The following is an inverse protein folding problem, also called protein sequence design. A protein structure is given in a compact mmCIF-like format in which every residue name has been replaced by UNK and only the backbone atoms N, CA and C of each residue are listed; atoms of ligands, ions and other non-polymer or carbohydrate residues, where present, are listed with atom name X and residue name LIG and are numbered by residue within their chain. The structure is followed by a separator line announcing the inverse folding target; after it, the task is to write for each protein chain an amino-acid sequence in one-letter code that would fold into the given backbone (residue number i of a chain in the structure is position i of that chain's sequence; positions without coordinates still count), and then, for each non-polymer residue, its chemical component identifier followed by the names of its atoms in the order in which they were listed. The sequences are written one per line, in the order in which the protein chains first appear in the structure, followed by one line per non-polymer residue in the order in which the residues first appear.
data_IF_317164562436
#
_entry.id   IF_317164562436
#
_cell.length_a   1.000
_cell.length_b   1.000
_cell.length_c   1.000
_cell.angle_alpha   90.00
_cell.angle_beta   90.00
_cell.angle_gamma   90.00
#
_symmetry.space_group_name_H-M   'P 1'
#
loop_
_entity.id
_entity.type
_entity.pdbx_description
1 polymer ?
#
# COMPACT_ATOMS: atom_id res chain seq x y z
N UNK A 1 81.26 11.25 -19.42
CA UNK A 1 81.49 11.43 -21.31
C UNK A 1 79.78 10.80 -21.04
N UNK A 2 78.82 11.20 -21.49
CA UNK A 2 78.56 12.64 -22.54
C UNK A 2 77.65 13.77 -21.52
N UNK A 3 78.31 14.78 -21.79
CA UNK A 3 77.44 16.03 -21.69
C UNK A 3 76.29 16.14 -22.62
N UNK A 4 75.24 16.44 -21.96
CA UNK A 4 73.68 17.19 -22.34
C UNK A 4 73.78 18.96 -22.72
N UNK A 5 73.84 19.13 -24.13
CA UNK A 5 73.58 20.76 -24.10
C UNK A 5 73.08 21.53 -23.41
N UNK A 6 72.67 22.62 -23.75
CA UNK A 6 72.24 23.52 -23.07
C UNK A 6 71.34 24.61 -24.26
N UNK A 7 70.62 23.66 -24.63
CA UNK A 7 69.39 24.64 -25.33
C UNK A 7 68.40 24.08 -25.08
N UNK A 8 67.66 23.37 -23.98
CA UNK A 8 65.82 23.09 -24.02
C UNK A 8 65.66 23.55 -22.22
N UNK A 9 66.33 24.27 -21.79
CA UNK A 9 64.80 25.25 -20.68
C UNK A 9 64.06 25.84 -21.04
N UNK A 10 63.07 26.04 -21.07
CA UNK A 10 62.07 27.36 -21.27
C UNK A 10 61.98 27.87 -19.59
N UNK A 11 62.35 29.39 -20.52
CA UNK A 11 62.52 30.46 -19.82
C UNK A 11 61.75 30.70 -18.60
N UNK A 12 61.92 30.78 -17.60
CA UNK A 12 61.06 31.07 -15.91
C UNK A 12 61.00 32.31 -15.86
N UNK A 13 60.29 32.68 -16.86
CA UNK A 13 59.45 34.55 -17.15
C UNK A 13 59.34 34.62 -15.59
N UNK A 14 58.49 33.60 -14.72
CA UNK A 14 57.97 33.51 -13.09
C UNK A 14 59.36 33.78 -11.88
N UNK A 15 60.19 32.98 -12.30
CA UNK A 15 61.67 33.17 -11.46
C UNK A 15 62.21 34.79 -11.77
N UNK A 16 62.23 34.91 -12.95
CA UNK A 16 62.64 36.56 -13.29
C UNK A 16 61.55 37.40 -12.94
N UNK A 17 60.46 37.16 -12.85
CA UNK A 17 59.64 38.22 -12.23
C UNK A 17 59.84 38.18 -10.74
N UNK A 18 59.43 36.85 -10.36
CA UNK A 18 59.62 37.29 -8.67
C UNK A 18 60.94 37.30 -8.33
N UNK A 19 62.00 37.31 -9.17
CA UNK A 19 63.44 38.06 -8.42
C UNK A 19 63.27 39.40 -8.80
N UNK A 20 62.85 40.21 -9.37
CA UNK A 20 62.99 41.40 -9.78
C UNK A 20 62.04 42.44 -9.01
N UNK A 21 60.78 41.71 -8.69
CA UNK A 21 59.87 41.89 -7.96
C UNK A 21 60.12 42.04 -6.19
N UNK A 22 61.39 40.44 -5.73
CA UNK A 22 61.43 40.99 -4.72
C UNK A 22 62.29 41.70 -4.36
N UNK A 23 63.57 41.62 -5.36
CA UNK A 23 64.69 42.22 -5.04
C UNK A 23 64.28 43.96 -4.96
N UNK A 24 63.34 44.73 -5.91
CA UNK A 24 62.62 45.69 -5.71
C UNK A 24 61.47 46.28 -4.17
N UNK A 25 61.25 44.93 -3.65
CA UNK A 25 60.58 45.13 -2.62
C UNK A 25 61.45 44.92 -1.12
N UNK A 26 62.24 44.12 -1.69
CA UNK A 26 63.63 43.81 -0.34
C UNK A 26 64.18 45.52 -0.22
N UNK A 27 64.72 45.78 -1.34
CA UNK A 27 65.54 47.41 -1.17
C UNK A 27 64.44 48.75 -0.93
N UNK A 28 62.98 48.51 -1.33
CA UNK A 28 61.93 49.40 -0.77
C UNK A 28 61.77 49.34 1.03
N UNK A 29 61.72 47.86 1.50
CA UNK A 29 61.55 47.74 2.86
C UNK A 29 62.71 48.26 3.95
N UNK A 30 64.31 48.34 3.52
CA UNK A 30 64.76 48.64 3.72
C UNK A 30 65.30 49.95 4.57
N UNK A 31 64.86 51.19 3.80
CA UNK A 31 65.18 52.39 4.15
C UNK A 31 63.82 53.05 4.77
N UNK A 32 64.13 53.62 6.03
CA UNK A 32 63.18 54.06 7.44
C UNK A 32 62.72 55.72 6.60
N UNK A 33 62.36 55.65 5.18
CA UNK A 33 61.51 56.96 4.97
C UNK A 33 60.07 57.22 4.39
N UNK A 34 59.38 56.90 5.58
CA UNK A 34 58.14 55.79 5.49
C UNK A 34 57.01 56.74 4.87
N UNK A 35 56.88 57.74 5.10
CA UNK A 35 55.45 58.43 4.85
C UNK A 35 55.62 59.59 3.78
N UNK A 36 56.61 60.08 3.18
CA UNK A 36 56.72 61.13 2.38
C UNK A 36 56.70 60.81 0.71
N UNK A 37 57.14 59.66 0.66
CA UNK A 37 57.45 58.65 -0.78
C UNK A 37 56.11 58.26 -1.33
N UNK A 38 55.49 57.12 0.07
CA UNK A 38 54.29 56.67 -0.39
C UNK A 38 53.05 57.57 -1.33
N UNK A 39 53.06 59.03 -0.97
CA UNK A 39 51.73 59.60 -1.41
C UNK A 39 52.57 60.40 -2.60
N UNK A 40 53.69 60.37 -3.45
CA UNK A 40 54.07 60.59 -4.09
C UNK A 40 53.94 59.62 -5.22
N UNK A 41 54.18 58.74 -4.66
CA UNK A 41 54.01 57.26 -5.63
C UNK A 41 52.32 57.07 -6.12
N UNK A 42 51.89 57.16 -5.09
CA UNK A 42 50.20 57.17 -5.14
C UNK A 42 49.78 58.15 -6.01
N UNK A 43 50.03 59.01 -5.97
CA UNK A 43 49.77 60.39 -6.95
C UNK A 43 49.95 60.09 -8.17
N UNK A 44 51.89 59.79 -8.45
CA UNK A 44 52.06 59.58 -9.60
C UNK A 44 50.96 58.59 -10.50
N UNK A 45 51.28 57.08 -9.67
CA UNK A 45 50.30 56.00 -9.91
C UNK A 45 48.76 56.66 -10.24
N UNK A 46 48.48 57.09 -9.35
CA UNK A 46 46.89 57.94 -9.60
C UNK A 46 46.66 58.62 -11.30
N UNK A 47 47.95 59.26 -11.84
CA UNK A 47 48.19 60.14 -12.62
C UNK A 47 48.32 59.22 -14.01
N UNK A 48 48.71 58.11 -13.70
CA UNK A 48 48.95 57.17 -15.00
C UNK A 48 47.68 56.52 -15.11
N UNK A 49 47.47 56.09 -13.87
CA UNK A 49 46.25 54.99 -14.39
C UNK A 49 44.85 56.09 -14.60
N UNK A 50 45.02 57.30 -14.73
CA UNK A 50 43.65 58.45 -15.23
C UNK A 50 44.23 58.47 -16.43
N UNK A 51 45.72 58.52 -17.19
CA UNK A 51 46.17 59.17 -18.11
C UNK A 51 45.84 57.61 -19.48
N UNK A 52 46.29 56.69 -18.49
CA UNK A 52 46.12 54.99 -19.57
C UNK A 52 44.35 55.05 -19.62
N UNK A 53 43.41 55.17 -18.45
CA UNK A 53 42.03 55.60 -18.58
C UNK A 53 41.50 56.45 -19.53
N UNK A 54 42.05 57.92 -20.02
CA UNK A 54 41.50 58.51 -20.63
C UNK A 54 41.87 58.22 -22.59
N UNK A 55 43.14 57.44 -22.54
CA UNK A 55 43.43 56.82 -23.75
C UNK A 55 43.03 55.91 -24.29
N UNK A 56 43.14 54.65 -23.16
CA UNK A 56 42.21 53.38 -23.70
C UNK A 56 40.69 53.75 -23.39
N UNK A 57 40.01 54.06 -22.92
CA UNK A 57 38.17 53.85 -23.07
C UNK A 57 37.78 54.88 -24.38
N UNK A 58 38.17 55.75 -25.45
CA UNK A 58 37.53 56.29 -26.59
C UNK A 58 38.16 55.35 -27.69
N UNK A 59 39.23 54.33 -27.69
CA UNK A 59 39.51 53.02 -28.41
C UNK A 59 38.28 52.04 -28.18
N UNK A 60 38.18 51.59 -26.50
CA UNK A 60 37.27 50.90 -26.20
C UNK A 60 36.10 50.84 -26.44
N UNK A 61 35.53 52.26 -26.98
CA UNK A 61 34.28 52.87 -27.19
C UNK A 61 33.75 52.62 -28.52
N UNK A 62 35.40 53.37 -29.02
CA UNK A 62 35.38 52.98 -30.55
C UNK A 62 35.41 51.40 -31.21
N UNK A 63 35.71 50.48 -30.50
CA UNK A 63 35.61 48.84 -30.90
C UNK A 63 34.67 48.61 -30.59
N UNK A 64 34.24 48.93 -29.23
CA UNK A 64 32.50 48.21 -28.83
C UNK A 64 31.55 49.09 -30.00
N UNK A 65 31.26 50.33 -30.68
CA UNK A 65 30.53 50.38 -31.73
C UNK A 65 31.03 49.80 -32.49
N UNK A 66 31.81 49.54 -32.84
CA UNK A 66 32.67 49.26 -34.46
C UNK A 66 32.04 47.31 -34.55
N UNK A 67 32.41 46.90 -33.61
CA UNK A 67 31.65 45.41 -33.03
C UNK A 67 30.37 45.60 -33.03
N UNK A 68 29.34 46.19 -32.18
CA UNK A 68 28.02 46.31 -32.68
C UNK A 68 27.44 46.87 -33.82
N UNK A 69 28.22 47.64 -34.49
CA UNK A 69 27.96 47.78 -35.95
C UNK A 69 28.01 47.10 -36.57
N UNK A 70 29.06 46.12 -36.91
CA UNK A 70 29.25 45.11 -37.69
C UNK A 70 28.43 43.71 -37.37
N UNK A 71 28.16 43.54 -35.86
CA UNK A 71 27.25 42.92 -35.47
C UNK A 71 25.88 42.92 -35.80
N UNK A 72 25.49 44.12 -35.74
CA UNK A 72 24.04 44.30 -36.83
C UNK A 72 23.95 44.49 -37.81
N UNK A 73 25.26 44.37 -38.87
CA UNK A 73 25.10 43.98 -39.86
C UNK A 73 25.02 42.67 -40.21
N UNK A 74 25.70 42.15 -39.37
CA UNK A 74 25.89 40.23 -39.55
C UNK A 74 24.80 39.26 -38.72
N UNK A 75 24.41 39.71 -37.94
CA UNK A 75 23.05 39.54 -37.14
C UNK A 75 22.04 39.12 -37.64
N UNK A 76 20.96 39.27 -38.70
CA UNK A 76 20.10 39.27 -39.42
C UNK A 76 20.69 37.91 -40.99
N UNK A 77 22.26 37.49 -41.34
CA UNK A 77 22.37 36.30 -41.35
C UNK A 77 22.54 35.25 -40.90
N UNK A 78 23.33 35.26 -39.71
CA UNK A 78 23.76 34.65 -38.62
C UNK A 78 22.19 33.97 -38.24
N UNK A 79 20.95 35.22 -37.94
CA UNK A 79 20.07 34.40 -37.09
C UNK A 79 19.13 33.43 -38.66
N UNK A 80 19.19 33.95 -40.08
CA UNK A 80 18.78 33.05 -41.25
C UNK A 80 19.44 32.37 -40.84
N UNK A 81 20.88 31.60 -40.95
CA UNK A 81 21.52 30.52 -40.77
C UNK A 81 21.12 29.43 -39.44
N UNK A 82 20.88 30.29 -38.14
CA UNK A 82 20.81 29.89 -36.82
C UNK A 82 19.35 29.47 -37.25
N UNK A 83 18.36 29.93 -37.85
CA UNK A 83 16.92 29.39 -37.91
C UNK A 83 17.17 28.48 -38.77
N UNK A 84 17.62 28.11 -39.87
CA UNK A 84 17.62 26.75 -40.94
C UNK A 84 18.32 25.65 -40.63
N UNK A 85 18.91 26.41 -39.59
CA UNK A 85 19.78 24.87 -38.36
C UNK A 85 18.75 24.63 -37.76
N UNK A 86 18.66 25.30 -37.28
CA UNK A 86 16.59 24.56 -35.92
C UNK A 86 16.21 23.72 -36.80
N UNK A 87 15.82 24.77 -37.95
CA UNK A 87 14.63 24.38 -38.97
C UNK A 87 15.07 22.84 -39.21
N UNK A 88 16.07 22.68 -39.69
CA UNK A 88 16.79 21.12 -40.56
C UNK A 88 16.41 20.09 -39.15
N UNK A 89 17.24 20.50 -38.03
CA UNK A 89 17.48 19.70 -36.86
C UNK A 89 15.75 19.20 -36.53
N UNK A 90 14.99 20.22 -36.14
CA UNK A 90 14.04 19.80 -35.16
C UNK A 90 12.66 19.38 -36.34
N UNK A 91 13.11 19.50 -37.87
CA UNK A 91 11.60 19.15 -38.74
C UNK A 91 10.85 20.11 -38.48
N UNK A 92 10.82 21.36 -37.86
CA UNK A 92 9.80 22.92 -38.08
C UNK A 92 10.66 23.97 -38.59
N UNK A 93 9.67 24.55 -39.29
CA UNK A 93 10.16 26.02 -39.96
C UNK A 93 10.47 27.05 -38.96
N UNK A 94 11.50 26.99 -38.14
CA UNK A 94 11.99 27.85 -36.94
C UNK A 94 12.56 29.64 -37.58
N UNK A 95 11.47 30.74 -37.46
CA UNK A 95 11.82 31.64 -38.10
C UNK A 95 12.86 32.61 -37.60
N UNK A 96 13.75 33.18 -39.09
CA UNK A 96 14.94 34.04 -38.40
C UNK A 96 14.87 34.78 -37.12
N UNK A 97 13.79 35.59 -37.02
CA UNK A 97 13.22 36.97 -36.02
C UNK A 97 13.21 36.15 -34.71
N UNK A 98 13.28 34.47 -34.76
CA UNK A 98 13.51 34.12 -33.10
C UNK A 98 14.76 34.53 -32.70
N UNK A 99 15.66 34.50 -33.35
CA UNK A 99 17.75 34.83 -33.19
C UNK A 99 17.58 36.19 -33.40
N UNK A 100 16.74 36.98 -34.05
CA UNK A 100 17.35 38.25 -34.11
C UNK A 100 16.87 39.30 -33.13
N UNK A 101 16.03 38.64 -31.65
CA UNK A 101 15.78 39.72 -30.60
C UNK A 101 17.01 39.83 -29.26
N UNK A 102 18.25 40.60 -30.00
CA UNK A 102 19.50 40.71 -28.64
C UNK A 102 18.66 41.85 -27.23
N UNK A 103 18.16 42.21 -27.53
CA UNK A 103 17.59 43.54 -26.50
C UNK A 103 16.01 43.48 -26.46
N UNK A 104 15.23 42.14 -26.14
CA UNK A 104 14.36 42.15 -25.23
C UNK A 104 13.77 40.59 -25.06
N UNK A 105 14.35 40.92 -23.45
CA UNK A 105 14.37 39.66 -22.66
C UNK A 105 13.39 39.07 -22.46
N UNK A 106 12.30 39.35 -22.71
CA UNK A 106 11.21 38.62 -22.81
C UNK A 106 10.93 37.74 -24.60
N UNK A 107 11.36 38.39 -25.52
CA UNK A 107 11.53 37.60 -27.03
C UNK A 107 12.91 36.61 -26.53
N UNK A 108 13.65 36.52 -25.69
CA UNK A 108 14.83 35.26 -25.64
C UNK A 108 14.29 33.96 -25.09
N UNK A 109 13.16 33.92 -24.56
CA UNK A 109 12.21 32.37 -24.49
C UNK A 109 11.33 31.80 -25.73
N UNK A 110 11.32 32.56 -26.74
CA UNK A 110 11.19 32.35 -27.96
C UNK A 110 11.34 31.25 -28.73
N UNK A 111 13.01 31.38 -29.13
CA UNK A 111 13.94 30.13 -29.42
C UNK A 111 13.55 28.91 -28.33
N UNK A 112 13.89 28.85 -27.07
CA UNK A 112 13.69 27.72 -26.35
C UNK A 112 12.36 27.12 -26.73
N UNK A 113 11.67 27.78 -26.45
CA UNK A 113 9.92 27.38 -26.10
C UNK A 113 10.08 26.78 -27.95
N UNK A 114 10.10 27.34 -28.70
CA UNK A 114 10.13 26.50 -30.30
C UNK A 114 10.81 25.26 -30.23
N UNK A 115 11.92 25.13 -29.95
CA UNK A 115 12.59 24.21 -29.72
C UNK A 115 12.41 23.13 -28.95
N UNK A 116 11.58 23.15 -27.95
CA UNK A 116 10.92 22.56 -26.72
C UNK A 116 9.74 21.92 -27.31
N UNK A 117 8.99 22.61 -28.25
CA UNK A 117 7.84 22.21 -28.57
C UNK A 117 8.16 21.20 -29.67
N UNK A 118 9.06 21.63 -30.32
CA UNK A 118 9.45 20.96 -31.36
C UNK A 118 10.18 19.63 -31.93
N UNK A 119 10.32 19.67 -29.90
CA UNK A 119 11.24 18.16 -29.36
C UNK A 119 9.73 17.76 -29.12
N UNK A 120 9.10 17.89 -28.21
CA UNK A 120 7.86 17.53 -28.18
C UNK A 120 7.53 17.24 -29.23
N UNK A 121 6.77 17.18 -29.73
CA UNK A 121 6.02 16.88 -31.42
C UNK A 121 6.73 16.24 -31.86
N UNK A 122 8.16 16.25 -31.96
CA UNK A 122 8.68 14.96 -32.24
C UNK A 122 8.88 13.46 -31.56
N UNK A 123 8.95 13.68 -29.78
CA UNK A 123 8.85 12.46 -28.83
C UNK A 123 7.24 11.83 -29.52
N UNK A 124 6.41 12.99 -29.32
CA UNK A 124 5.10 12.15 -29.22
C UNK A 124 4.42 11.64 -30.67
N UNK A 125 5.12 12.67 -32.02
CA UNK A 125 4.94 12.16 -33.07
C UNK A 125 2.96 12.42 -33.61
N UNK A 126 2.44 12.52 -34.37
CA UNK A 126 0.95 11.82 -34.79
C UNK A 126 -0.04 11.19 -34.22
N UNK A 127 0.41 10.53 -32.76
CA UNK A 127 -0.45 10.00 -32.28
C UNK A 127 -1.55 10.13 -31.53
N UNK A 128 -2.60 10.05 -32.02
CA UNK A 128 -4.28 10.18 -31.25
C UNK A 128 -4.06 9.90 -30.18
N UNK A 129 -3.89 8.57 -29.71
CA UNK A 129 -4.36 7.81 -28.34
C UNK A 129 -2.53 6.83 -28.09
N UNK A 130 -2.68 7.21 -26.47
CA UNK A 130 -1.34 6.24 -25.78
C UNK A 130 -1.35 4.68 -25.74
N UNK A 131 -1.39 4.20 -26.90
CA UNK A 131 -1.20 2.85 -26.80
C UNK A 131 -0.02 1.90 -26.58
N UNK A 132 0.10 1.76 -25.56
CA UNK A 132 1.58 0.63 -25.38
C UNK A 132 2.27 0.05 -26.56
N UNK A 133 3.30 0.60 -26.93
CA UNK A 133 4.07 0.21 -28.31
C UNK A 133 5.49 0.58 -28.17
N UNK A 134 5.86 -0.09 -28.76
CA UNK A 134 7.84 -0.13 -29.50
C UNK A 134 7.98 1.29 -30.06
N UNK A 135 6.64 1.78 -30.59
CA UNK A 135 7.07 2.58 -31.82
C UNK A 135 7.55 4.15 -31.28
N UNK A 136 7.03 4.82 -29.74
CA UNK A 136 7.94 5.90 -29.39
C UNK A 136 9.27 5.97 -29.01
N UNK A 137 9.30 4.94 -28.39
CA UNK A 137 10.80 4.79 -27.69
C UNK A 137 11.73 4.87 -29.31
N UNK A 138 11.20 3.78 -30.45
CA UNK A 138 12.09 3.83 -31.64
C UNK A 138 12.16 5.25 -32.33
N UNK A 139 11.25 6.26 -32.51
CA UNK A 139 11.00 7.43 -32.64
C UNK A 139 12.24 8.65 -31.89
N UNK A 140 12.17 8.21 -30.47
CA UNK A 140 13.14 9.02 -29.99
C UNK A 140 14.84 8.34 -30.23
N UNK A 141 14.70 7.37 -30.58
CA UNK A 141 16.39 6.89 -30.48
C UNK A 141 16.82 7.07 -32.28
N UNK A 142 15.99 7.02 -32.87
CA UNK A 142 15.86 7.44 -34.49
C UNK A 142 16.58 8.88 -34.01
N UNK A 143 16.02 9.33 -33.62
CA UNK A 143 15.91 11.38 -33.54
C UNK A 143 17.56 11.06 -32.61
N UNK A 144 17.47 10.63 -31.57
CA UNK A 144 18.93 10.71 -30.95
C UNK A 144 20.11 10.50 -31.72
N UNK A 145 19.76 9.31 -32.89
CA UNK A 145 20.64 9.26 -33.36
C UNK A 145 21.21 9.71 -34.56
N UNK A 146 19.94 10.46 -35.34
CA UNK A 146 20.13 11.47 -35.92
C UNK A 146 21.23 12.71 -35.57
N UNK A 147 20.59 12.95 -34.75
CA UNK A 147 21.11 14.17 -34.06
C UNK A 147 22.66 14.16 -34.01
N UNK A 148 22.84 13.32 -33.25
CA UNK A 148 24.29 12.46 -32.88
C UNK A 148 24.88 12.43 -34.40
N UNK A 149 24.37 11.95 -35.77
CA UNK A 149 25.27 11.72 -36.96
C UNK A 149 25.46 13.15 -37.35
N UNK A 150 24.27 14.04 -37.36
CA UNK A 150 24.16 15.53 -37.46
C UNK A 150 25.50 16.06 -37.10
N UNK A 151 25.43 16.15 -35.68
CA UNK A 151 26.38 16.72 -34.69
C UNK A 151 27.91 16.25 -35.53
N UNK A 152 28.17 15.03 -35.67
CA UNK A 152 29.57 14.72 -36.04
C UNK A 152 29.41 15.59 -37.74
N UNK A 153 28.56 14.80 -38.21
CA UNK A 153 28.68 15.38 -39.48
C UNK A 153 29.01 17.05 -40.16
N UNK A 154 28.55 18.15 -39.27
CA UNK A 154 28.35 19.13 -39.22
C UNK A 154 29.95 19.78 -38.35
N UNK A 155 30.39 18.76 -37.03
CA UNK A 155 31.82 19.07 -36.64
C UNK A 155 32.90 18.76 -37.97
N UNK A 156 32.89 17.92 -38.48
CA UNK A 156 33.30 17.47 -39.78
C UNK A 156 33.65 18.41 -40.78
N UNK A 157 32.21 18.83 -41.28
CA UNK A 157 32.08 19.49 -41.97
C UNK A 157 32.74 21.37 -41.86
N UNK A 158 32.45 21.45 -40.59
CA UNK A 158 33.45 22.87 -39.93
C UNK A 158 34.95 22.55 -40.39
N UNK A 159 35.13 21.47 -39.78
CA UNK A 159 36.68 21.15 -39.55
C UNK A 159 37.24 21.11 -41.26
N UNK A 160 36.65 20.64 -42.33
CA UNK A 160 37.01 20.50 -43.60
C UNK A 160 36.72 22.16 -44.23
N UNK A 161 35.94 22.72 -43.65
CA UNK A 161 35.99 23.99 -44.43
C UNK A 161 37.06 24.99 -43.99
N UNK A 162 37.11 24.87 -42.29
CA UNK A 162 37.83 25.74 -41.77
C UNK A 162 39.52 25.45 -42.35
N UNK A 163 39.87 23.80 -42.85
CA UNK A 163 41.23 23.81 -43.53
C UNK A 163 41.31 24.49 -44.88
N UNK A 164 40.30 24.61 -45.55
CA UNK A 164 40.21 25.26 -46.91
C UNK A 164 40.48 26.84 -46.87
N UNK A 165 40.24 27.21 -45.68
CA UNK A 165 40.48 28.83 -45.80
C UNK A 165 41.18 29.29 -44.85
N UNK A 166 42.90 29.40 -45.06
CA UNK A 166 43.96 29.71 -43.96
C UNK A 166 43.81 30.90 -43.18
N UNK A 167 42.74 31.59 -43.62
CA UNK A 167 43.05 32.92 -42.67
C UNK A 167 41.77 33.09 -41.90
N UNK A 168 40.98 32.18 -41.45
CA UNK A 168 39.80 32.51 -40.85
C UNK A 168 40.42 31.61 -39.43
N UNK A 169 40.58 31.82 -38.40
CA UNK A 169 41.41 31.94 -37.79
C UNK A 169 40.11 30.57 -36.36
N UNK A 170 40.69 29.68 -36.86
CA UNK A 170 39.44 28.48 -36.72
C UNK A 170 39.06 28.09 -35.46
N UNK A 171 40.00 28.95 -34.02
CA UNK A 171 39.74 28.53 -32.77
C UNK A 171 38.28 29.33 -31.87
N UNK A 172 37.65 30.10 -33.07
CA UNK A 172 36.61 30.80 -32.46
C UNK A 172 35.76 29.53 -33.09
N UNK A 173 35.52 28.95 -33.91
CA UNK A 173 34.35 28.16 -34.30
C UNK A 173 34.18 26.59 -33.34
N UNK A 174 35.54 26.14 -32.86
CA UNK A 174 35.35 25.33 -32.17
C UNK A 174 33.91 25.00 -31.23
N UNK A 175 33.70 26.45 -30.96
CA UNK A 175 32.01 26.65 -30.08
C UNK A 175 30.62 26.08 -30.24
N UNK A 176 31.14 25.82 -32.16
CA UNK A 176 29.56 25.52 -32.97
C UNK A 176 29.75 24.07 -32.76
N UNK A 177 30.80 23.06 -32.43
CA UNK A 177 30.98 21.55 -32.72
C UNK A 177 30.88 21.08 -31.51
N UNK A 178 30.78 21.91 -30.16
CA UNK A 178 30.62 21.35 -28.96
C UNK A 178 29.06 21.85 -28.82
N UNK A 179 28.10 22.85 -29.34
CA UNK A 179 27.17 22.81 -29.56
C UNK A 179 25.61 21.22 -28.95
N UNK A 180 26.28 20.62 -29.83
CA UNK A 180 25.68 19.25 -29.92
C UNK A 180 25.70 18.55 -28.58
N UNK A 181 26.75 18.75 -28.16
CA UNK A 181 27.17 17.90 -26.69
C UNK A 181 26.61 18.96 -25.49
N UNK A 182 26.69 20.23 -26.06
CA UNK A 182 26.04 20.74 -24.78
C UNK A 182 24.54 20.12 -24.37
N UNK A 183 23.80 20.84 -25.85
CA UNK A 183 22.65 20.00 -26.38
C UNK A 183 22.29 18.91 -25.95
N UNK A 184 22.73 17.54 -26.30
CA UNK A 184 22.49 16.53 -25.77
C UNK A 184 22.99 16.56 -24.13
N UNK A 185 23.95 17.09 -23.36
CA UNK A 185 23.83 17.18 -22.05
C UNK A 185 22.76 17.93 -21.07
N UNK A 186 22.09 18.93 -21.80
CA UNK A 186 21.56 20.06 -21.74
C UNK A 186 19.91 19.52 -21.20
N UNK A 187 19.16 18.40 -22.61
CA UNK A 187 18.47 17.81 -23.00
C UNK A 187 18.24 16.30 -22.11
N UNK A 188 19.40 16.44 -21.76
CA UNK A 188 19.26 14.83 -21.10
C UNK A 188 19.02 13.38 -21.49
N UNK A 189 19.42 13.69 -23.06
CA UNK A 189 19.40 12.71 -24.42
C UNK A 189 19.39 11.56 -23.96
N UNK A 190 20.75 11.47 -23.77
CA UNK A 190 21.64 10.01 -22.95
C UNK A 190 21.20 9.52 -21.64
N UNK A 191 20.64 9.96 -20.58
CA UNK A 191 19.60 9.58 -19.57
C UNK A 191 18.23 9.08 -19.79
N UNK A 192 17.49 9.78 -21.09
CA UNK A 192 16.20 9.74 -22.03
C UNK A 192 16.75 8.20 -22.64
N UNK A 193 17.18 8.02 -23.27
CA UNK A 193 17.83 7.11 -24.06
C UNK A 193 17.79 5.61 -23.41
N UNK A 194 18.49 5.85 -22.28
CA UNK A 194 18.89 4.68 -21.27
C UNK A 194 17.54 4.47 -20.93
N UNK A 195 16.94 5.27 -20.43
CA UNK A 195 15.39 5.25 -19.85
C UNK A 195 14.55 4.42 -20.91
N UNK A 196 14.65 4.89 -21.96
CA UNK A 196 13.62 4.01 -23.39
C UNK A 196 13.96 3.28 -23.45
N UNK A 197 15.48 2.81 -23.38
CA UNK A 197 15.93 0.73 -24.29
C UNK A 197 15.99 0.11 -23.08
N UNK A 198 15.95 0.61 -21.43
CA UNK A 198 16.13 -0.16 -20.45
C UNK A 198 15.45 -1.41 -20.41
N UNK A 199 13.68 -0.99 -20.90
CA UNK A 199 12.87 -2.10 -20.37
C UNK A 199 13.08 -3.66 -21.41
N UNK A 200 13.48 -2.82 -22.85
CA UNK A 200 14.18 -3.99 -23.73
C UNK A 200 15.03 -4.65 -23.28
N UNK A 201 16.21 -3.79 -22.71
CA UNK A 201 17.76 -4.46 -21.83
C UNK A 201 17.46 -5.60 -21.32
N UNK A 202 16.35 -5.29 -19.82
CA UNK A 202 15.91 -5.63 -19.14
C UNK A 202 15.15 -7.31 -19.32
N UNK A 203 14.23 -7.07 -20.25
CA UNK A 203 13.84 -7.73 -20.93
C UNK A 203 14.47 -9.38 -21.49
N UNK A 204 15.23 -8.79 -22.37
CA UNK A 204 16.15 -9.31 -23.66
C UNK A 204 17.65 -9.91 -22.89
N UNK A 205 18.01 -9.20 -22.25
CA UNK A 205 19.79 -9.31 -21.29
C UNK A 205 19.90 -9.72 -19.76
N UNK A 206 19.46 -8.70 -19.02
CA UNK A 206 18.85 -8.58 -17.72
C UNK A 206 18.06 -9.90 -17.08
N UNK A 207 17.15 -10.04 -17.60
CA UNK A 207 16.20 -10.73 -16.87
C UNK A 207 16.36 -12.09 -17.22
N UNK A 208 16.96 -13.00 -18.81
CA UNK A 208 17.35 -14.05 -19.17
C UNK A 208 18.67 -14.11 -17.99
N UNK A 209 19.30 -13.49 -17.85
CA UNK A 209 21.09 -13.99 -17.48
C UNK A 209 20.16 -14.12 -15.90
N UNK A 210 20.02 -13.25 -15.00
CA UNK A 210 18.97 -13.60 -13.75
C UNK A 210 18.65 -14.86 -13.67
N UNK A 211 17.77 -15.49 -14.93
CA UNK A 211 17.23 -17.29 -14.39
C UNK A 211 18.18 -17.89 -14.60
N UNK A 212 19.21 -17.63 -15.79
CA UNK A 212 20.48 -18.72 -16.10
C UNK A 212 21.09 -18.69 -14.82
N UNK A 213 20.95 -17.55 -13.87
CA UNK A 213 21.98 -16.90 -12.62
C UNK A 213 21.22 -18.08 -11.84
N UNK A 214 20.32 -17.46 -11.75
CA UNK A 214 18.95 -18.54 -10.55
C UNK A 214 19.42 -19.70 -10.95
N UNK A 215 19.58 -20.32 -12.10
CA UNK A 215 19.18 -21.45 -12.13
C UNK A 215 20.35 -22.97 -11.78
N UNK A 216 21.78 -21.91 -12.31
CA UNK A 216 22.85 -22.84 -12.20
C UNK A 216 23.20 -22.48 -10.18
N UNK A 217 23.31 -21.05 -9.79
CA UNK A 217 23.28 -21.41 -8.80
C UNK A 217 22.03 -21.39 -7.79
N UNK A 218 21.22 -20.97 -7.63
CA UNK A 218 19.92 -21.18 -7.07
C UNK A 218 20.06 -20.44 -5.40
N UNK A 219 20.31 -19.15 -5.32
CA UNK A 219 20.69 -18.51 -4.40
C UNK A 219 19.40 -18.15 -3.57
N UNK A 220 18.41 -18.21 -3.96
CA UNK A 220 17.04 -18.15 -3.23
C UNK A 220 16.50 -19.44 -2.63
N UNK A 221 16.83 -19.02 -0.97
CA UNK A 221 16.59 -20.26 -0.39
C UNK A 221 15.19 -20.02 -0.28
N UNK A 222 14.26 -21.11 0.36
CA UNK A 222 12.82 -21.08 0.85
C UNK A 222 12.70 -19.82 1.99
N UNK A 223 11.90 -19.09 2.64
CA UNK A 223 11.71 -18.03 3.54
C UNK A 223 11.52 -19.47 4.75
N UNK A 224 12.22 -18.56 5.81
CA UNK A 224 12.54 -19.84 7.06
C UNK A 224 10.98 -20.14 7.63
N UNK A 225 9.57 -19.56 7.42
CA UNK A 225 8.23 -19.74 7.35
C UNK A 225 7.77 -21.20 6.33
N UNK A 226 8.45 -20.99 5.51
CA UNK A 226 7.63 -22.16 4.56
C UNK A 226 9.04 -23.50 4.75
N UNK A 227 10.03 -23.46 5.00
CA UNK A 227 10.78 -24.20 5.91
C UNK A 227 10.57 -24.97 6.93
N UNK A 228 10.21 -24.84 8.28
CA UNK A 228 9.70 -24.72 9.33
C UNK A 228 8.25 -25.48 9.06
N UNK A 229 7.73 -25.29 8.00
CA UNK A 229 5.87 -25.97 7.42
C UNK A 229 6.60 -27.44 6.99
N UNK A 230 7.51 -27.73 5.94
CA UNK A 230 8.17 -28.42 5.29
C UNK A 230 8.61 -29.57 6.61
N UNK A 231 9.26 -28.93 7.41
CA UNK A 231 9.80 -29.71 8.76
C UNK A 231 8.36 -30.74 9.50
N UNK A 232 7.75 -29.68 9.85
CA UNK A 232 6.05 -29.93 10.12
C UNK A 232 5.59 -30.64 9.27
N UNK A 233 5.20 -31.12 8.08
CA UNK A 233 5.05 -31.79 7.36
C UNK A 233 5.46 -33.13 7.01
N UNK A 234 6.42 -33.52 7.71
CA UNK A 234 7.94 -34.52 7.29
C UNK A 234 8.52 -34.10 6.16
N UNK A 235 8.19 -33.52 5.49
CA UNK A 235 8.87 -33.77 4.25
C UNK A 235 10.26 -33.25 4.18
N UNK A 236 10.94 -32.43 5.09
CA UNK A 236 12.40 -32.50 5.41
C UNK A 236 12.84 -32.68 6.41
N UNK A 237 13.99 -33.21 6.78
CA UNK A 237 14.45 -33.83 8.27
C UNK A 237 14.86 -32.04 8.97
N UNK A 238 14.85 -32.58 10.50
CA UNK A 238 15.42 -31.33 10.69
C UNK A 238 16.98 -30.42 10.88
N UNK A 239 17.84 -31.78 10.51
CA UNK A 239 19.33 -31.25 9.96
C UNK A 239 19.08 -30.60 8.87
N UNK A 240 18.21 -31.18 8.08
CA UNK A 240 18.73 -30.28 6.32
C UNK A 240 17.72 -28.66 6.76
N UNK A 241 16.50 -28.81 7.15
CA UNK A 241 16.02 -27.02 8.20
C UNK A 241 16.76 -26.54 8.83
N UNK A 242 18.32 -27.52 9.59
CA UNK A 242 18.87 -26.54 10.17
C UNK A 242 20.46 -25.51 9.51
N UNK A 243 20.28 -26.46 8.42
CA UNK A 243 21.39 -26.17 7.31
C UNK A 243 21.14 -24.89 6.70
N UNK A 244 19.65 -25.32 6.09
CA UNK A 244 18.99 -23.78 5.19
C UNK A 244 18.80 -22.45 5.76
N UNK A 245 18.47 -22.73 7.15
CA UNK A 245 17.90 -21.76 8.19
C UNK A 245 19.34 -21.18 8.32
N UNK A 246 20.57 -21.69 8.90
CA UNK A 246 21.87 -21.46 8.76
C UNK A 246 22.67 -19.98 8.01
N UNK A 247 21.82 -20.99 7.11
CA UNK A 247 22.74 -20.17 5.77
C UNK A 247 22.21 -18.57 5.38
N UNK A 248 20.64 -18.58 5.67
CA UNK A 248 19.88 -17.26 6.06
C UNK A 248 20.34 -16.14 7.64
N UNK A 249 21.08 -17.06 8.32
CA UNK A 249 21.46 -16.51 9.47
C UNK A 249 21.07 -16.43 10.46
N UNK A 250 20.02 -17.56 10.93
CA UNK A 250 19.04 -17.56 11.92
C UNK A 250 20.25 -18.44 12.64
N UNK A 251 20.44 -18.05 13.92
CA UNK A 251 21.17 -18.89 15.26
C UNK A 251 19.98 -20.32 15.43
N UNK A 252 20.66 -21.19 16.22
CA UNK A 252 19.93 -22.69 16.70
C UNK A 252 18.62 -22.34 17.58
N UNK A 253 18.70 -21.11 18.39
CA UNK A 253 17.45 -21.24 18.87
C UNK A 253 16.86 -20.47 18.57
N UNK A 254 16.78 -19.69 17.56
CA UNK A 254 15.61 -18.94 16.70
C UNK A 254 15.10 -20.32 15.55
N UNK A 255 15.60 -20.91 15.39
CA UNK A 255 15.33 -22.01 14.32
C UNK A 255 14.59 -22.94 15.14
N UNK A 256 14.98 -23.61 16.45
CA UNK A 256 13.45 -23.77 17.57
C UNK A 256 12.93 -23.20 17.87
N UNK A 257 12.59 -22.37 17.79
CA UNK A 257 11.54 -21.13 17.91
C UNK A 257 10.65 -21.44 16.74
N UNK A 258 10.88 -21.43 15.85
CA UNK A 258 10.38 -21.01 14.66
C UNK A 258 9.91 -22.88 14.27
N UNK A 259 10.44 -23.99 14.39
CA UNK A 259 9.66 -25.51 14.67
C UNK A 259 8.61 -25.37 15.30
N UNK A 260 8.91 -24.88 16.68
CA UNK A 260 7.83 -24.92 17.36
C UNK A 260 6.46 -24.07 17.33
N UNK A 261 7.05 -23.00 16.61
CA UNK A 261 5.57 -22.03 16.63
C UNK A 261 5.03 -22.90 15.06
N UNK A 262 5.88 -23.95 14.55
CA UNK A 262 4.88 -24.50 13.00
C UNK A 262 4.35 -26.15 13.91
N UNK A 263 4.37 -26.22 15.10
CA UNK A 263 3.55 -27.17 16.11
C UNK A 263 2.22 -26.77 15.71
N UNK A 264 1.15 -27.81 15.50
CA UNK A 264 -0.17 -28.24 15.98
C UNK A 264 -0.20 -28.62 17.30
N UNK A 265 -1.10 -27.51 18.10
CA UNK A 265 -0.76 -27.56 19.47
C UNK A 265 -2.82 -27.90 19.52
N UNK A 266 -2.98 -28.91 20.50
CA UNK A 266 -4.36 -29.81 20.94
C UNK A 266 -4.62 -28.34 21.64
N UNK A 267 -6.08 -27.62 21.33
CA UNK A 267 -6.87 -27.00 22.14
C UNK A 267 -6.83 -27.20 23.55
N UNK A 268 -6.89 -26.08 24.31
CA UNK A 268 -7.21 -26.37 25.84
C UNK A 268 -8.20 -27.79 26.27
N UNK A 269 -9.23 -27.32 25.44
CA UNK A 269 -10.07 -28.68 25.70
C UNK A 269 -10.03 -30.06 25.50
N UNK A 270 -9.03 -30.27 24.67
CA UNK A 270 -8.99 -31.61 24.02
C UNK A 270 -7.85 -31.93 25.11
N UNK A 271 -6.93 -31.00 25.63
CA UNK A 271 -5.96 -31.49 26.57
C UNK A 271 -6.78 -31.67 27.72
N UNK A 272 -8.10 -30.68 28.26
CA UNK A 272 -8.41 -30.86 29.70
C UNK A 272 -9.73 -32.70 29.25
N UNK A 273 -9.70 -32.85 28.33
CA UNK A 273 -10.35 -34.06 27.72
C UNK A 273 -9.64 -34.99 27.99
N UNK A 274 -8.23 -35.00 27.89
CA UNK A 274 -7.35 -35.98 27.75
C UNK A 274 -6.33 -36.42 28.81
N UNK A 275 -6.21 -35.25 29.99
CA UNK A 275 -6.22 -35.31 31.59
C UNK A 275 -7.44 -35.68 32.09
N UNK A 276 -8.68 -35.60 32.29
CA UNK A 276 -9.59 -36.07 32.56
C UNK A 276 -10.09 -37.69 32.39
N UNK A 277 -9.88 -37.99 30.75
CA UNK A 277 -9.96 -39.54 30.64
C UNK A 277 -8.34 -40.43 31.07
N UNK A 278 -7.47 -39.71 32.12
CA UNK A 278 -6.05 -40.43 32.21
C UNK A 278 -5.72 -41.46 31.48
N UNK A 279 -5.80 -40.30 29.58
CA UNK A 279 -4.89 -40.53 28.95
C UNK A 279 -3.30 -39.95 28.83
N UNK A 280 -3.10 -38.60 29.39
CA UNK A 280 -2.42 -37.81 29.69
C UNK A 280 -2.57 -37.61 31.66
N UNK A 281 -1.42 -37.53 31.41
CA UNK A 281 -0.71 -36.59 33.25
C UNK A 281 -1.40 -35.06 33.56
N UNK A 282 -1.31 -34.68 34.24
CA UNK A 282 -2.01 -33.58 34.84
C UNK A 282 -0.64 -32.51 34.63
N UNK A 283 0.14 -33.55 34.66
CA UNK A 283 2.21 -32.59 34.76
C UNK A 283 2.01 -32.36 32.43
N UNK A 284 1.60 -33.58 32.41
CA UNK A 284 1.59 -33.34 30.68
C UNK A 284 0.80 -32.67 29.90
N UNK A 285 -0.47 -32.37 31.01
CA UNK A 285 -1.04 -31.26 30.21
C UNK A 285 -0.84 -30.13 30.18
N UNK A 286 -0.73 -29.56 31.58
CA UNK A 286 0.01 -28.39 31.78
C UNK A 286 1.53 -27.99 30.87
N UNK A 287 2.27 -29.06 30.47
CA UNK A 287 3.31 -28.66 29.86
C UNK A 287 3.42 -28.97 28.38
N UNK A 288 2.15 -29.37 27.53
CA UNK A 288 1.83 -29.21 26.39
C UNK A 288 1.20 -27.90 26.27
N UNK A 289 0.16 -27.21 27.17
CA UNK A 289 0.10 -25.29 27.53
C UNK A 289 1.16 -24.36 27.76
N UNK A 290 2.47 -24.88 28.54
CA UNK A 290 3.37 -24.26 28.60
C UNK A 290 4.07 -24.62 27.15
N UNK A 291 3.77 -25.21 26.36
CA UNK A 291 4.61 -25.21 25.21
C UNK A 291 3.82 -24.26 24.08
N UNK A 292 2.83 -23.60 24.32
CA UNK A 292 1.52 -23.12 23.49
C UNK A 292 2.29 -21.52 23.86
N UNK A 293 2.69 -21.24 25.40
CA UNK A 293 3.05 -20.32 25.56
C UNK A 293 2.36 -19.56 26.60
N UNK A 294 1.88 -20.12 27.20
CA UNK A 294 0.79 -20.01 28.61
C UNK A 294 1.34 -20.36 29.69
N UNK A 295 2.04 -18.93 30.68
CA UNK A 295 2.82 -18.88 32.07
C UNK A 295 1.86 -20.58 32.85
N UNK A 296 2.61 -20.71 33.96
CA UNK A 296 2.63 -21.41 34.85
C UNK A 296 0.99 -21.39 35.66
N UNK A 297 0.83 -19.86 36.08
CA UNK A 297 -0.61 -19.86 36.84
C UNK A 297 -2.01 -19.92 35.67
N UNK A 298 -1.45 -19.51 34.75
CA UNK A 298 -2.34 -19.18 33.79
C UNK A 298 -2.90 -20.80 33.19
N UNK A 299 -1.75 -21.65 32.91
CA UNK A 299 -1.81 -22.76 31.97
C UNK A 299 -2.37 -23.47 33.52
N UNK A 300 -2.44 -23.85 34.89
CA UNK A 300 -3.27 -24.31 35.67
C UNK A 300 -4.38 -23.98 35.67
N UNK A 301 -5.03 -22.46 35.41
CA UNK A 301 -6.13 -21.89 35.82
C UNK A 301 -6.97 -22.52 34.64
N UNK A 302 -6.45 -22.57 33.70
CA UNK A 302 -7.01 -22.70 32.22
C UNK A 302 -7.67 -24.40 32.62
N UNK A 303 -6.86 -25.08 32.93
CA UNK A 303 -7.56 -26.87 33.33
C UNK A 303 -8.27 -27.01 34.59
N UNK A 304 -8.43 -26.18 35.31
CA UNK A 304 -9.23 -26.09 36.23
C UNK A 304 -10.67 -25.11 35.70
N UNK A 305 -10.78 -24.12 35.09
CA UNK A 305 -11.51 -23.62 34.31
C UNK A 305 -12.33 -24.82 33.29
N UNK A 306 -11.52 -25.47 32.59
CA UNK A 306 -12.13 -26.58 31.54
C UNK A 306 -13.12 -28.05 32.66
N UNK A 307 -12.01 -28.29 34.14
CA UNK A 307 -12.85 -29.28 34.86
C UNK A 307 -14.60 -27.89 35.45
N UNK A 308 -14.42 -27.32 35.41
CA UNK A 308 -15.53 -26.44 36.67
C UNK A 308 -16.92 -26.45 35.19
N UNK A 309 -16.33 -25.88 33.95
CA UNK A 309 -17.26 -25.63 32.89
C UNK A 309 -17.83 -27.54 32.38
N UNK A 310 -17.97 -28.09 32.92
CA UNK A 310 -17.67 -29.28 32.65
C UNK A 310 -18.80 -29.71 33.77
N UNK A 311 -18.55 -29.30 35.08
CA UNK A 311 -19.09 -29.31 36.18
C UNK A 311 -20.63 -28.62 36.18
N UNK A 312 -20.22 -27.55 35.41
CA UNK A 312 -21.54 -26.42 35.17
C UNK A 312 -22.23 -26.65 34.55
N UNK A 313 -21.96 -27.70 33.32
CA UNK A 313 -22.81 -28.18 32.67
C UNK A 313 -23.52 -29.68 32.54
N UNK A 314 -23.26 -30.49 33.90
CA UNK A 314 -24.01 -31.35 34.50
C UNK A 314 -24.71 -30.88 35.01
N UNK A 315 -25.07 -29.70 36.41
CA UNK A 315 -25.86 -29.18 36.96
C UNK A 315 -26.84 -28.53 36.48
N UNK A 316 -26.65 -27.68 34.83
CA UNK A 316 -27.35 -27.15 33.84
C UNK A 316 -28.70 -28.42 33.86
N UNK A 317 -28.00 -29.49 33.52
CA UNK A 317 -28.32 -30.63 32.69
C UNK A 317 -29.54 -31.40 33.78
N UNK A 318 -28.92 -31.51 34.87
CA UNK A 318 -29.62 -32.17 36.44
C UNK A 318 -30.74 -30.81 36.70
N UNK A 319 -30.44 -29.89 36.81
CA UNK A 319 -31.80 -28.66 37.21
C UNK A 319 -32.64 -28.77 35.95
N UNK A 320 -32.30 -28.72 34.56
CA UNK A 320 -33.03 -28.78 33.80
C UNK A 320 -34.43 -30.22 33.93
N UNK A 321 -33.58 -31.31 34.08
CA UNK A 321 -34.59 -32.48 34.34
C UNK A 321 -35.71 -31.67 35.65
N UNK A 322 -34.75 -31.50 36.78
CA UNK A 322 -35.81 -31.07 37.83
C UNK A 322 -37.00 -29.80 37.51
N UNK A 323 -36.74 -28.99 37.38
CA UNK A 323 -37.17 -27.81 36.80
C UNK A 323 -38.33 -28.89 35.48
N UNK A 324 -38.18 -29.34 35.02
CA UNK A 324 -39.37 -30.09 33.81
C UNK A 324 -40.33 -30.79 34.63
N UNK A 325 -39.91 -31.48 35.66
CA UNK A 325 -40.65 -32.83 36.96
C UNK A 325 -41.24 -31.96 37.25
N UNK A 326 -40.89 -30.71 37.97
CA UNK A 326 -41.57 -29.67 38.65
C UNK A 326 -42.95 -28.64 38.06
N UNK A 327 -42.28 -28.10 36.99
CA UNK A 327 -43.46 -27.91 35.83
C UNK A 327 -44.26 -29.04 35.90
N UNK A 328 -43.98 -29.78 35.32
CA UNK A 328 -45.19 -30.83 34.92
C UNK A 328 -46.31 -32.03 36.13
N UNK A 329 -45.64 -30.89 37.45
CA UNK A 329 -45.94 -31.10 38.77
C UNK A 329 -46.56 -32.36 39.20
N UNK A 330 -45.21 -33.42 38.52
CA UNK A 330 -44.41 -34.49 39.30
C UNK A 330 -44.38 -34.83 40.38
N UNK A 331 -43.34 -33.63 41.00
CA UNK A 331 -43.00 -33.31 41.99
C UNK A 331 -43.25 -31.82 42.75
N UNK A 332 -43.54 -32.27 44.23
CA UNK A 332 -44.10 -30.32 45.13
C UNK A 332 -42.92 -30.00 45.39
N UNK A 333 -43.31 -28.54 45.63
CA UNK A 333 -42.12 -27.37 45.73
C UNK A 333 -41.12 -27.44 47.15
N UNK A 334 -41.31 -28.45 47.94
CA UNK A 334 -40.66 -29.03 48.69
C UNK A 334 -39.43 -29.71 48.61
N UNK A 335 -40.01 -30.55 47.56
CA UNK A 335 -38.87 -31.98 46.93
C UNK A 335 -37.89 -31.30 45.77
N UNK A 336 -38.46 -29.98 45.18
CA UNK A 336 -38.21 -29.34 43.88
C UNK A 336 -37.09 -28.76 44.46
N UNK A 337 -37.21 -27.81 45.69
CA UNK A 337 -35.75 -26.67 46.30
C UNK A 337 -34.76 -27.45 46.86
N UNK A 338 -35.39 -29.09 47.56
CA UNK A 338 -34.45 -30.13 47.42
C UNK A 338 -33.39 -30.57 46.88
N UNK A 339 -33.86 -30.94 45.66
CA UNK A 339 -33.41 -31.44 44.51
C UNK A 339 -32.46 -30.73 44.25
N UNK A 340 -33.19 -29.40 43.99
CA UNK A 340 -32.45 -27.88 43.30
C UNK A 340 -31.14 -27.44 44.19
N UNK A 341 -31.29 -27.94 45.97
CA UNK A 341 -30.24 -27.92 46.62
C UNK A 341 -28.80 -28.71 46.46
N UNK A 342 -29.30 -29.60 45.95
CA UNK A 342 -28.14 -30.96 46.12
C UNK A 342 -28.18 -30.66 44.49
N UNK A 343 -28.42 -30.19 43.15
CA UNK A 343 -28.00 -30.49 42.08
C UNK A 343 -27.00 -29.25 41.68
N UNK A 344 -27.38 -28.14 42.35
CA UNK A 344 -26.45 -26.66 41.68
C UNK A 344 -26.09 -26.11 42.61
N UNK A 345 -24.68 -26.58 42.57
CA UNK A 345 -23.99 -25.82 43.98
C UNK A 345 -24.23 -24.05 44.29
N UNK A 346 -23.99 -23.31 43.21
CA UNK A 346 -24.38 -21.73 43.56
C UNK A 346 -25.73 -21.31 43.44
N UNK A 347 -25.83 -20.80 44.57
CA UNK A 347 -26.99 -20.45 45.36
C UNK A 347 -27.62 -19.07 44.43
N UNK A 348 -27.01 -18.25 44.11
CA UNK A 348 -27.65 -17.55 42.62
C UNK A 348 -28.53 -17.51 42.02
N UNK A 349 -27.88 -18.99 40.90
CA UNK A 349 -28.20 -19.11 40.13
C UNK A 349 -29.43 -20.46 40.61
N UNK A 350 -29.48 -21.34 41.69
CA UNK A 350 -30.74 -22.03 42.30
C UNK A 350 -31.82 -20.76 42.31
N UNK A 351 -31.75 -19.50 42.83
CA UNK A 351 -32.91 -18.54 42.82
C UNK A 351 -33.37 -18.18 41.54
N UNK A 352 -32.28 -17.92 40.44
CA UNK A 352 -32.98 -17.76 39.18
C UNK A 352 -33.83 -19.24 38.51
N UNK A 353 -33.40 -20.12 38.88
CA UNK A 353 -33.84 -21.66 38.62
C UNK A 353 -35.11 -21.48 39.44
N UNK A 354 -34.85 -21.10 40.11
CA UNK A 354 -36.44 -21.80 41.36
C UNK A 354 -37.61 -20.90 40.46
N UNK A 355 -37.07 -19.25 40.35
CA UNK A 355 -38.10 -17.82 39.51
C UNK A 355 -38.42 -18.59 38.55
N UNK A 356 -37.95 -19.25 37.34
CA UNK A 356 -38.21 -20.01 36.19
C UNK A 356 -38.81 -20.96 36.34
N UNK A 357 -38.97 -22.05 37.63
CA UNK A 357 -39.15 -22.74 37.62
C UNK A 357 -40.71 -23.29 37.94
N UNK A 358 -41.38 -22.02 38.50
CA UNK A 358 -42.16 -21.29 39.04
C UNK A 358 -43.34 -20.65 37.99
N UNK A 359 -42.33 -19.85 37.07
CA UNK A 359 -42.97 -19.24 35.51
C UNK A 359 -43.38 -20.24 35.23
N UNK A 360 -42.51 -21.41 34.76
CA UNK A 360 -42.61 -22.66 33.97
C UNK A 360 -44.21 -22.94 34.33
N UNK A 361 -44.06 -23.85 35.94
CA UNK A 361 -45.32 -24.17 36.20
C UNK A 361 -46.90 -23.51 36.44
N UNK A 362 -46.50 -22.12 36.36
CA UNK A 362 -47.98 -21.45 36.09
C UNK A 362 -47.93 -21.59 34.47
N UNK A 363 -47.38 -21.47 33.75
CA UNK A 363 -47.70 -21.44 32.36
C UNK A 363 -48.31 -22.92 31.91
N UNK A 364 -47.53 -24.08 32.32
CA UNK A 364 -47.90 -25.65 32.40
C UNK A 364 -49.66 -25.75 32.99
N UNK A 365 -50.32 -24.92 32.96
CA UNK A 365 -51.87 -25.13 33.00
C UNK A 365 -52.19 -25.94 31.92
N UNK A 366 -52.38 -27.34 32.20
CA UNK A 366 -53.46 -27.92 30.77
C UNK A 366 -54.75 -27.14 31.13
N UNK A 367 -55.23 -26.42 30.24
CA UNK A 367 -56.89 -26.13 29.53
C UNK A 367 -57.63 -27.10 28.92
N UNK A 368 -58.72 -27.00 29.27
CA UNK A 368 -59.63 -27.76 28.11
C UNK A 368 -59.70 -27.05 26.84
N UNK A 369 -59.63 -27.87 25.53
CA UNK A 369 -59.54 -27.29 24.63
C UNK A 369 -60.40 -26.50 24.08
N UNK A 370 -60.48 -25.53 23.37
CA UNK A 370 -62.02 -25.44 23.16
C UNK A 370 -63.18 -26.12 22.43
N UNK A 371 -62.75 -27.10 21.39
CA UNK A 371 -63.62 -28.03 21.22
C UNK A 371 -63.65 -29.14 22.27
N UNK A 372 -63.14 -29.40 23.48
CA UNK A 372 -64.02 -30.27 24.70
C UNK A 372 -64.67 -29.32 25.49
N UNK A 373 -64.20 -28.30 25.47
CA UNK A 373 -65.48 -27.30 26.51
C UNK A 373 -66.52 -27.35 25.50
N UNK A 374 -66.36 -26.94 23.97
CA UNK A 374 -67.99 -27.35 23.22
C UNK A 374 -68.95 -28.50 23.39
N UNK A 375 -68.28 -29.73 23.38
CA UNK A 375 -68.75 -30.85 23.39
C UNK A 375 -69.51 -30.82 25.35
N UNK A 376 -68.89 -30.45 25.82
CA UNK A 376 -69.32 -29.80 27.64
C UNK A 376 -70.42 -29.37 27.61
N UNK A 377 -70.38 -28.47 27.32
CA UNK A 377 -71.49 -27.14 26.74
C UNK A 377 -72.90 -28.13 26.03
N UNK A 378 -72.35 -28.94 24.72
CA UNK A 378 -73.65 -29.38 24.44
C UNK A 378 -73.91 -31.06 25.12
N UNK A 379 -73.46 -31.28 26.02
CA UNK A 379 -73.56 -32.44 27.07
C UNK A 379 -74.34 -31.68 28.33
N UNK A 380 -74.37 -30.02 28.13
CA UNK A 380 -75.29 -29.58 29.38
C UNK A 380 -74.01 -29.58 30.90
N UNK A 381 -72.84 -30.01 30.80
CA UNK A 381 -71.96 -30.22 32.02
C UNK A 381 -71.24 -29.06 31.93
N UNK A 382 -70.92 -28.29 30.76
CA UNK A 382 -70.67 -26.82 30.99
C UNK A 382 -71.44 -25.32 30.56
N UNK A 383 -71.50 -24.25 31.27
CA UNK A 383 -72.07 -23.66 30.48
C UNK A 383 -71.68 -23.00 29.32
N UNK A 384 -72.57 -22.07 28.45
CA UNK A 384 -72.23 -21.58 27.11
C UNK A 384 -71.17 -19.79 27.50
N UNK A 385 -71.51 -19.24 28.88
CA UNK A 385 -70.63 -18.66 29.68
C UNK A 385 -68.80 -18.86 29.74
N UNK A 386 -69.03 -20.57 30.17
CA UNK A 386 -67.66 -20.98 30.28
C UNK A 386 -66.87 -21.60 29.17
N UNK A 387 -67.59 -21.41 27.84
CA UNK A 387 -67.39 -21.32 26.09
C UNK A 387 -67.04 -19.91 25.83
N UNK A 388 -67.42 -19.18 26.11
CA UNK A 388 -66.80 -17.59 26.19
C UNK A 388 -65.59 -17.38 26.82
N UNK A 389 -65.60 -17.92 27.53
CA UNK A 389 -63.97 -17.30 28.88
C UNK A 389 -62.90 -18.68 28.35
N UNK A 390 -63.57 -19.79 26.99
CA UNK A 390 -62.80 -20.22 27.17
C UNK A 390 -61.75 -19.91 25.70
N UNK A 391 -62.59 -19.14 24.76
CA UNK A 391 -62.22 -18.86 23.75
C UNK A 391 -61.70 -17.81 24.14
N UNK A 392 -61.60 -16.48 25.31
CA UNK A 392 -61.27 -15.81 25.63
C UNK A 392 -59.90 -16.10 25.70
N UNK A 393 -59.14 -16.76 26.82
CA UNK A 393 -58.43 -17.11 26.44
C UNK A 393 -57.56 -18.24 25.48
N UNK A 394 -58.16 -18.86 24.46
CA UNK A 394 -57.44 -18.72 23.54
C UNK A 394 -56.87 -17.71 22.60
N UNK A 395 -57.51 -16.25 22.96
CA UNK A 395 -56.75 -15.24 22.12
C UNK A 395 -57.79 -15.02 20.79
N UNK A 396 -59.26 -15.43 21.04
CA UNK A 396 -59.47 -14.94 19.87
C UNK A 396 -60.65 -13.66 20.16
N UNK A 397 -60.47 -12.64 19.03
CA UNK A 397 -61.26 -11.34 19.53
C UNK A 397 -62.72 -11.53 19.73
N UNK A 398 -63.31 -9.87 20.24
CA UNK A 398 -64.74 -10.56 20.80
C UNK A 398 -65.92 -10.65 19.72
N UNK A 399 -65.68 -10.45 18.31
CA UNK A 399 -66.21 -10.51 17.13
C UNK A 399 -65.97 -12.51 16.93
N UNK A 400 -64.87 -12.82 16.83
CA UNK A 400 -64.90 -14.25 16.25
C UNK A 400 -65.42 -15.35 17.96
N UNK A 401 -65.43 -14.20 18.82
CA UNK A 401 -65.98 -15.41 20.01
C UNK A 401 -67.68 -14.93 19.79
N UNK A 402 -68.20 -13.67 19.78
CA UNK A 402 -69.17 -13.99 19.33
C UNK A 402 -69.92 -14.48 18.66
N UNK A 403 -69.17 -14.95 17.42
CA UNK A 403 -69.47 -15.48 16.59
C UNK A 403 -69.73 -17.07 16.88
N UNK A 404 -68.67 -17.74 17.29
CA UNK A 404 -68.24 -19.13 17.98
C UNK A 404 -69.71 -19.62 19.00
N UNK A 405 -69.93 -18.58 19.81
CA UNK A 405 -70.95 -18.26 20.48
C UNK A 405 -72.34 -18.59 20.51
N UNK A 406 -72.81 -17.91 18.93
CA UNK A 406 -73.84 -17.81 18.41
C UNK A 406 -73.60 -19.14 17.72
N UNK A 407 -72.82 -19.38 17.14
CA UNK A 407 -72.89 -20.80 16.52
C UNK A 407 -73.25 -21.75 17.62
N UNK A 408 -72.49 -21.84 18.12
CA UNK A 408 -72.69 -23.07 20.07
C UNK A 408 -74.26 -22.83 20.12
N UNK A 409 -74.57 -21.76 19.99
CA UNK A 409 -76.08 -21.62 20.57
C UNK A 409 -76.97 -21.82 19.77
N UNK A 410 -76.90 -21.92 17.92
CA UNK A 410 -77.28 -22.89 17.03
C UNK A 410 -77.33 -24.12 16.91
N UNK A 411 -76.79 -24.84 17.42
CA UNK A 411 -76.49 -26.04 17.16
C UNK A 411 -76.93 -26.33 18.54
N UNK A 412 -76.82 -26.03 19.34
CA UNK A 412 -77.87 -26.41 21.06
C UNK A 412 -79.16 -26.09 20.35
N UNK A 413 -79.87 -25.42 19.83
CA UNK A 413 -81.25 -25.04 19.51
C UNK A 413 -81.34 -26.39 18.76
N UNK A 414 -80.68 -26.15 17.60
CA UNK A 414 -81.12 -27.02 16.40
C UNK A 414 -81.01 -29.10 17.19
N UNK A 415 -80.74 -29.18 18.23
CA UNK A 415 -80.31 -30.65 18.92
C UNK A 415 -81.87 -30.86 19.75
N UNK A 416 -82.37 -29.40 20.55
CA UNK A 416 -83.51 -29.24 21.57
C UNK A 416 -84.73 -29.22 20.37
N UNK A 417 -84.49 -28.91 19.43
CA UNK A 417 -85.95 -29.35 18.37
C UNK A 417 -85.96 -30.60 17.95
N UNK A 418 -84.75 -30.88 17.32
CA UNK A 418 -84.59 -32.69 17.16
C UNK A 418 -84.84 -33.46 18.51
N UNK A 419 -84.55 -33.25 19.03
CA UNK A 419 -85.26 -34.15 20.68
C UNK A 419 -86.28 -33.87 20.60
N UNK A 420 -87.59 -32.84 20.81
CA UNK A 420 -88.47 -32.41 20.65
C UNK A 420 -89.51 -33.49 20.22
N UNK A 421 -89.08 -33.19 18.64
CA UNK A 421 -89.59 -34.17 17.30
C UNK A 421 -89.31 -35.59 17.59
N UNK A 422 -88.55 -35.97 18.53
CA UNK A 422 -88.16 -37.57 18.28
C UNK A 422 -89.05 -37.62 19.97
N UNK A 423 -89.65 -37.17 20.42
CA UNK A 423 -90.47 -36.80 21.88
C UNK A 423 -91.96 -37.09 21.13
N UNK A 424 -92.28 -35.99 20.19
CA UNK A 424 -93.87 -36.08 19.87
C UNK A 424 -94.14 -37.48 18.94
N UNK A 425 -92.49 -38.26 18.03
CA UNK A 425 -92.88 -39.54 17.42
C UNK A 425 -93.37 -40.13 18.19
N UNK A 426 -92.32 -40.28 19.32
CA UNK A 426 -92.55 -41.53 20.54
C UNK A 426 -94.12 -41.38 21.52
N UNK A 427 -94.66 -40.25 21.61
CA UNK A 427 -96.21 -39.91 21.92
C UNK A 427 -97.01 -40.95 20.96
N UNK A 428 -96.52 -40.00 19.84
CA UNK A 428 -97.94 -41.00 18.64
C UNK A 428 -97.73 -42.16 18.63
N UNK A 429 -96.61 -42.51 18.43
CA UNK A 429 -96.43 -44.16 18.08
C UNK A 429 -96.79 -44.66 19.74
N UNK A 430 -96.72 -44.21 20.90
CA UNK A 430 -97.30 -44.64 21.88
C UNK A 430 -99.30 -44.82 22.13
N UNK A 431 -99.79 -43.70 21.37
CA UNK A 431 -101.21 -43.03 21.20
C UNK A 431 -101.49 -44.12 20.10
N UNK A 432 -100.65 -45.15 19.32
CA UNK A 432 -101.20 -45.50 17.84
C UNK A 432 -101.14 -47.19 18.68
N UNK A 433 -100.53 -47.42 19.61
CA UNK A 433 -100.60 -48.86 20.08
C UNK A 433 -101.54 -48.91 21.30
#
# INVERSE_FOLDING_TARGET
MAEQTPAEKPENWQEAGRGLFSGVVDRLVKLDLEKSIATLVAAVFGRLVKFAYTLVAPIGLGLAKGIAEAEDLVAPQLAEIAAAAASDVFGQDVPASAFQSKNNRGARSRPSDALGKGFMEMVRGQVGSMEPSEAGAQRFLGFATNMALEGWWQGWFFEYMSSLIPEIDVGKIETYAELDDILANALGIGRLSRSAIRPLFDATVVTPLEWKTNLTYRPKLLGASQVARLVARKHWSKERALQELARQGYTDDRIEALLLEQRKFLSQNDVALLVYRGVWTGEQGLQHLRDQGWDEDTATAADRVEGARRIAQLETNEANAIIAAYASRDIERGEFLSALDAAVSVEAERHLLTELADVRRAMNVKHLSLGQVEQMVKSGVLSVIDYRRAAEREGYDDGAVTALELQLRYELDKQKDLDEHRRELADARAAAK
#
